data_IF_457742807743
#
_entry.id   IF_457742807743
#
_cell.length_a   1.000
_cell.length_b   1.000
_cell.length_c   1.000
_cell.angle_alpha   90.00
_cell.angle_beta   90.00
_cell.angle_gamma   90.00
#
_symmetry.space_group_name_H-M   'P 1'
#
loop_
_entity.id
_entity.type
_entity.pdbx_description
1 polymer ?
#
# COMPACT_ATOMS: atom_id res chain seq x y z
N UNK A 1 -12.93 0.33 14.31
CA UNK A 1 -11.23 -0.28 13.93
C UNK A 1 -10.77 0.34 15.02
N UNK A 2 -9.73 -0.86 15.47
CA UNK A 2 -8.61 -0.59 16.40
C UNK A 2 -8.16 0.43 15.82
N UNK A 3 -7.52 1.25 17.11
CA UNK A 3 -6.42 2.79 16.83
C UNK A 3 -5.21 2.79 17.08
N UNK A 4 -4.61 1.32 16.77
CA UNK A 4 -3.18 0.83 16.81
C UNK A 4 -2.58 0.17 15.67
N UNK A 5 -1.68 -0.53 15.70
CA UNK A 5 -0.79 -1.06 14.13
C UNK A 5 -1.56 -2.00 14.27
N UNK A 6 -1.55 -2.84 12.82
CA UNK A 6 -2.04 -3.90 12.66
C UNK A 6 -1.16 -4.91 13.68
N UNK A 7 -2.07 -5.58 13.61
CA UNK A 7 -1.23 -7.14 14.39
C UNK A 7 -1.13 -7.92 13.04
N UNK A 8 -0.25 -9.03 13.58
CA UNK A 8 0.47 -10.36 12.78
C UNK A 8 -0.74 -10.73 11.53
N UNK A 9 -2.20 -11.26 12.27
CA UNK A 9 -3.33 -11.48 11.63
C UNK A 9 -4.05 -10.64 10.49
N UNK A 10 -4.08 -9.30 11.07
CA UNK A 10 -4.42 -8.36 10.17
C UNK A 10 -3.40 -7.85 8.91
N UNK A 11 -2.16 -8.07 9.29
CA UNK A 11 -1.01 -7.88 8.17
C UNK A 11 -1.08 -9.23 7.08
N UNK A 12 -1.13 -10.57 7.77
CA UNK A 12 -1.61 -11.43 6.88
C UNK A 12 -2.83 -11.38 5.77
N UNK A 13 -3.65 -11.04 6.56
CA UNK A 13 -4.91 -10.57 5.95
C UNK A 13 -4.77 -9.24 4.63
N UNK A 14 -3.96 -8.57 4.91
CA UNK A 14 -3.99 -7.85 4.44
C UNK A 14 -2.50 -7.76 2.65
N UNK A 15 -1.60 -8.29 3.80
CA UNK A 15 -0.85 -9.31 2.35
C UNK A 15 -1.53 -10.29 0.70
N UNK A 16 -2.48 -11.01 1.64
CA UNK A 16 -3.32 -11.79 0.95
C UNK A 16 -4.56 -10.93 0.23
N UNK A 17 -5.28 -9.79 0.75
CA UNK A 17 -5.70 -8.61 0.23
C UNK A 17 -5.42 -8.48 -1.27
N UNK A 18 -3.85 -8.24 -0.95
CA UNK A 18 -2.96 -7.39 -2.40
C UNK A 18 -2.60 -8.19 -3.36
N UNK A 19 -2.37 -9.73 -2.77
CA UNK A 19 -1.96 -10.53 -3.81
C UNK A 19 -3.17 -10.86 -4.41
N UNK A 20 -4.25 -10.93 -3.83
CA UNK A 20 -5.30 -11.34 -4.53
C UNK A 20 -5.86 -10.78 -5.91
N UNK A 21 -5.67 -9.13 -5.32
CA UNK A 21 -6.24 -8.19 -6.51
C UNK A 21 -5.02 -7.64 -7.17
N UNK A 22 -3.60 -7.77 -7.25
CA UNK A 22 -2.46 -7.44 -7.64
C UNK A 22 -2.66 -8.11 -9.16
N UNK A 23 -2.72 -6.87 -10.31
CA UNK A 23 -2.72 -6.40 -10.88
C UNK A 23 -1.04 -6.50 -11.46
N UNK A 24 -0.90 -6.38 -13.15
CA UNK A 24 0.97 -6.56 -13.98
C UNK A 24 1.08 -5.16 -13.56
N UNK A 25 2.61 -4.74 -12.26
CA UNK A 25 3.05 -3.58 -11.64
C UNK A 25 2.24 -3.00 -10.33
N UNK A 26 1.25 -3.53 -10.12
CA UNK A 26 0.71 -3.24 -8.96
C UNK A 26 1.29 -3.55 -7.88
N UNK A 27 1.47 -2.68 -6.51
CA UNK A 27 1.87 -3.62 -5.07
C UNK A 27 1.23 -4.87 -4.69
N UNK A 28 2.44 -5.95 -4.59
CA UNK A 28 1.89 -7.45 -4.43
C UNK A 28 1.86 -7.35 -2.61
N UNK A 29 2.40 -6.40 -1.80
CA UNK A 29 2.27 -7.58 -0.67
C UNK A 29 2.78 -6.03 0.43
N UNK A 30 2.69 -6.06 1.63
CA UNK A 30 2.90 -4.92 2.80
C UNK A 30 3.99 -4.43 3.11
N UNK A 31 5.22 -4.95 2.48
CA UNK A 31 6.57 -4.56 2.76
C UNK A 31 6.61 -3.10 1.44
N UNK A 32 5.82 -3.72 0.28
CA UNK A 32 5.60 -2.65 -0.85
C UNK A 32 4.90 -1.45 -0.57
N UNK A 33 3.83 -1.99 -0.29
CA UNK A 33 3.07 -0.91 0.51
C UNK A 33 3.54 0.02 1.85
N UNK A 34 4.24 -0.53 2.51
CA UNK A 34 4.92 0.29 3.46
C UNK A 34 5.90 1.20 3.23
N UNK A 35 6.92 0.65 2.19
CA UNK A 35 7.97 1.52 1.53
C UNK A 35 7.16 2.68 0.83
N UNK A 36 6.34 2.28 -0.53
CA UNK A 36 5.67 3.61 -0.89
C UNK A 36 5.03 4.77 -0.15
N UNK A 37 4.62 4.08 1.13
CA UNK A 37 3.43 5.15 1.70
C UNK A 37 4.60 5.69 2.80
N UNK A 38 5.83 5.38 3.10
CA UNK A 38 7.03 5.93 3.29
C UNK A 38 7.88 7.22 3.07
N UNK A 39 8.21 6.51 1.39
CA UNK A 39 8.49 7.46 1.17
C UNK A 39 7.48 8.60 0.40
N UNK A 40 6.03 8.23 0.32
CA UNK A 40 5.10 9.45 -0.08
C UNK A 40 5.40 10.27 1.53
N UNK A 41 5.37 10.05 2.69
CA UNK A 41 5.52 10.80 4.01
C UNK A 41 6.90 11.36 3.96
N UNK A 42 7.63 11.17 3.46
CA UNK A 42 8.76 11.11 3.85
C UNK A 42 9.36 12.64 2.42
N UNK A 43 8.67 12.72 1.38
CA UNK A 43 8.74 13.56 0.10
C UNK A 43 8.65 14.99 0.78
N UNK A 44 9.90 15.76 -0.26
CA UNK A 44 9.62 17.28 0.46
C UNK A 44 8.36 17.95 0.25
N UNK A 45 7.91 17.54 -0.23
CA UNK A 45 6.27 18.33 -0.97
C UNK A 45 5.22 16.97 -0.58
N UNK A 46 3.90 17.74 -0.78
CA UNK A 46 2.81 16.50 -0.79
C UNK A 46 2.53 16.20 -1.96
N UNK A 47 2.08 15.12 -2.40
CA UNK A 47 1.83 14.10 -3.18
C UNK A 47 0.53 13.63 -3.67
N UNK A 48 -0.20 14.59 -4.36
CA UNK A 48 -1.49 14.50 -4.37
C UNK A 48 -1.99 12.32 -4.27
N UNK A 49 -3.07 11.99 -3.74
CA UNK A 49 -3.69 10.94 -3.79
C UNK A 49 -3.94 10.40 -5.29
N UNK A 50 -4.13 10.90 -6.19
CA UNK A 50 -4.08 10.23 -7.38
C UNK A 50 -3.23 9.39 -8.11
N UNK A 51 -2.22 10.36 -8.02
CA UNK A 51 -0.90 9.79 -8.83
C UNK A 51 -0.27 8.86 -8.03
N UNK A 52 -0.40 8.10 -6.23
CA UNK A 52 -0.13 7.45 -5.93
C UNK A 52 -1.01 6.23 -5.45
N UNK A 53 -2.38 6.29 -5.72
CA UNK A 53 -3.22 4.94 -5.03
C UNK A 53 -3.55 4.49 -6.17
N UNK A 54 -2.92 4.63 -8.13
CA UNK A 54 -2.86 3.83 -9.04
C UNK A 54 -1.86 2.87 -8.88
N UNK A 55 -0.47 3.37 -8.70
CA UNK A 55 0.55 2.66 -8.30
C UNK A 55 -0.02 0.82 -7.06
N UNK A 56 -0.87 1.61 -6.19
CA UNK A 56 -0.95 0.75 -5.45
C UNK A 56 -1.90 -0.85 -6.04
N UNK A 57 -2.90 -0.20 -7.06
CA UNK A 57 -3.63 -1.53 -7.50
C UNK A 57 -3.30 -1.59 -9.29
N UNK A 58 -2.04 -1.14 -9.55
CA UNK A 58 -1.33 -0.99 -11.34
C UNK A 58 -3.15 -0.77 -11.68
N UNK A 59 -3.03 0.86 -12.25
CA UNK A 59 -4.34 1.31 -13.21
C UNK A 59 -3.70 2.38 -14.24
N UNK A 60 -3.27 1.59 -15.06
CA UNK A 60 -2.84 2.33 -16.63
C UNK A 60 -4.78 2.25 -16.69
#
# INVERSE_FOLDING_TARGET
MNTGPLNENELEWLDDTLAKYAAEGAILDVSELDGLLTAILSAPTDIEPAQWLLAIWAGG
#
